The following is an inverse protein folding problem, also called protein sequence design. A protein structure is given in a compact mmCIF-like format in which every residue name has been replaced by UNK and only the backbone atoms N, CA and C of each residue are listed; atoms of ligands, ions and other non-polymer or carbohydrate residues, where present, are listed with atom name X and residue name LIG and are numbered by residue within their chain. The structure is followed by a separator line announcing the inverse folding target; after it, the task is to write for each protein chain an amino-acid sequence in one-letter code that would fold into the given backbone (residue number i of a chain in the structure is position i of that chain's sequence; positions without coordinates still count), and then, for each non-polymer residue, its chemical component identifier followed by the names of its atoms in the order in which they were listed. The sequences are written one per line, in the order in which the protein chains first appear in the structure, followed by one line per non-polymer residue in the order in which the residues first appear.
data_IF_226797156744
#
_entry.id   IF_226797156744
#
_cell.length_a   1.000
_cell.length_b   1.000
_cell.length_c   1.000
_cell.angle_alpha   90.00
_cell.angle_beta   90.00
_cell.angle_gamma   90.00
#
_symmetry.space_group_name_H-M   'P 1'
#
loop_
_entity.id
_entity.type
_entity.pdbx_description
1 polymer ?
#
# COMPACT_ATOMS: atom_id res chain seq x y z
N UNK A 1 3.49 -6.94 18.64
CA UNK A 1 3.99 -7.66 17.42
C UNK A 1 2.87 -7.38 16.39
N UNK A 2 2.57 -6.90 15.51
CA UNK A 2 1.13 -6.79 14.12
C UNK A 2 1.21 -8.11 14.34
N UNK A 3 2.08 -9.13 13.42
CA UNK A 3 1.83 -10.77 13.37
C UNK A 3 1.00 -11.67 14.29
N UNK A 4 1.63 -11.09 15.50
CA UNK A 4 0.48 -11.65 16.67
C UNK A 4 -1.27 -11.28 16.98
N UNK A 5 -1.36 -9.78 16.29
CA UNK A 5 -2.80 -9.66 16.42
C UNK A 5 -3.26 -10.02 15.23
N UNK A 6 -2.72 -10.79 14.46
CA UNK A 6 -3.37 -10.77 12.80
C UNK A 6 -2.93 -10.05 11.69
N UNK A 7 -2.13 -9.31 11.46
CA UNK A 7 -1.53 -7.99 10.51
C UNK A 7 -0.10 -8.99 10.05
N UNK A 8 -0.02 -9.81 9.18
CA UNK A 8 1.15 -10.47 8.76
C UNK A 8 1.96 -9.32 7.93
N UNK A 9 3.10 -9.19 8.91
CA UNK A 9 4.05 -7.95 8.40
C UNK A 9 4.70 -8.40 6.83
N UNK A 10 4.64 -9.29 6.62
CA UNK A 10 5.13 -9.53 5.02
C UNK A 10 4.41 -9.30 4.26
N UNK A 11 2.95 -9.37 4.68
CA UNK A 11 1.76 -8.58 3.77
C UNK A 11 1.93 -7.31 3.35
N UNK A 12 2.87 -6.74 2.53
CA UNK A 12 3.45 -5.29 2.51
C UNK A 12 3.51 -4.68 1.23
N UNK A 13 3.31 -3.46 0.89
CA UNK A 13 3.74 -2.60 -0.65
C UNK A 13 5.22 -3.10 -0.97
N UNK A 14 5.73 -3.34 -1.93
CA UNK A 14 6.78 -3.09 -2.47
C UNK A 14 7.09 -2.25 -1.60
N UNK A 15 7.39 -0.81 -1.69
CA UNK A 15 8.32 -0.09 -1.18
C UNK A 15 8.25 0.00 -0.06
N UNK A 16 7.67 -0.48 0.70
CA UNK A 16 7.40 -0.75 2.61
C UNK A 16 8.53 -1.43 2.91
N UNK A 17 9.54 -0.63 3.47
CA UNK A 17 10.40 -1.85 3.56
C UNK A 17 10.36 -2.85 4.63
N UNK A 18 9.92 -2.63 5.97
CA UNK A 18 9.22 -3.22 7.05
C UNK A 18 8.44 -2.46 7.87
N UNK A 19 7.65 -3.30 8.71
CA UNK A 19 6.59 -2.77 9.00
C UNK A 19 7.17 -2.83 10.81
N UNK A 20 7.28 -2.23 11.52
CA UNK A 20 7.76 -2.21 12.83
C UNK A 20 6.76 -3.14 14.00
N UNK A 21 7.29 -4.11 14.60
CA UNK A 21 7.19 -4.73 15.34
C UNK A 21 6.72 -4.15 16.77
N UNK A 22 7.27 -3.61 17.43
CA UNK A 22 7.83 -3.09 18.13
C UNK A 22 7.22 -1.72 18.43
N UNK A 23 6.55 -0.95 17.84
CA UNK A 23 5.99 0.44 17.43
C UNK A 23 4.17 -0.32 16.34
N UNK A 24 3.19 -0.52 16.90
CA UNK A 24 1.73 -1.07 16.44
C UNK A 24 0.62 -0.14 17.75
N UNK A 25 -0.25 -0.11 16.93
CA UNK A 25 -1.65 0.54 16.72
C UNK A 25 -2.90 0.24 16.56
N UNK A 26 -3.49 0.11 17.30
CA UNK A 26 -5.18 0.23 16.61
C UNK A 26 -6.04 1.21 16.99
N UNK A 27 -5.83 1.89 15.87
CA UNK A 27 -6.92 2.94 16.17
C UNK A 27 -8.26 2.77 15.99
N UNK A 28 -9.18 3.45 17.25
CA UNK A 28 -10.29 3.01 17.83
C UNK A 28 -10.92 4.62 17.76
N UNK A 29 -12.00 5.29 17.28
CA UNK A 29 -12.71 7.12 17.09
C UNK A 29 -13.98 6.29 18.21
N UNK A 30 -14.30 6.09 19.18
CA UNK A 30 -15.25 5.71 20.05
C UNK A 30 -16.27 6.88 20.11
N UNK A 31 -16.15 8.09 19.12
CA UNK A 31 -16.92 8.76 19.48
C UNK A 31 -16.83 10.19 18.07
N UNK A 32 -17.68 10.76 17.55
CA UNK A 32 -17.73 11.30 16.33
C UNK A 32 -17.67 10.53 15.42
N UNK A 33 -18.29 11.28 14.25
CA UNK A 33 -17.83 10.70 12.80
C UNK A 33 -17.03 11.65 11.90
N UNK A 34 -16.39 12.53 12.26
CA UNK A 34 -15.53 13.79 11.56
C UNK A 34 -14.16 13.13 11.49
N UNK A 35 -13.59 13.09 10.82
CA UNK A 35 -11.84 13.11 10.62
C UNK A 35 -11.46 13.69 11.27
N UNK A 36 -10.24 12.89 11.61
CA UNK A 36 -9.61 13.25 12.91
C UNK A 36 -8.12 13.46 12.76
N UNK A 37 -6.99 13.99 13.57
CA UNK A 37 -5.65 14.27 13.57
C UNK A 37 -5.20 13.14 14.62
N UNK A 38 -4.22 12.07 14.19
CA UNK A 38 -4.04 11.62 15.37
C UNK A 38 -2.29 11.62 15.20
N UNK A 39 -1.95 12.29 16.65
CA UNK A 39 -0.32 12.03 16.74
C UNK A 39 0.34 11.10 17.44
N UNK A 40 1.22 10.06 16.68
CA UNK A 40 2.52 9.38 17.14
C UNK A 40 3.39 9.55 17.71
N UNK A 41 3.68 9.44 18.82
CA UNK A 41 4.98 10.01 19.33
C UNK A 41 5.96 8.74 19.74
N UNK A 42 6.62 8.96 19.40
CA UNK A 42 8.12 7.56 19.24
C UNK A 42 9.31 8.26 19.73
N UNK A 43 10.24 7.31 20.04
CA UNK A 43 11.60 7.52 20.48
C UNK A 43 12.57 6.62 19.67
N UNK A 44 13.27 7.43 18.73
CA UNK A 44 14.53 6.82 17.81
C UNK A 44 15.15 5.48 18.63
N UNK A 45 15.87 5.83 19.64
CA UNK A 45 16.58 4.81 19.93
C UNK A 45 16.31 3.52 20.10
N UNK A 46 14.77 3.34 21.00
CA UNK A 46 13.88 2.02 21.01
C UNK A 46 12.77 1.75 19.60
N UNK A 47 11.97 2.81 18.98
CA UNK A 47 11.48 2.56 17.79
C UNK A 47 11.76 2.56 16.60
N UNK A 48 13.09 3.23 16.48
CA UNK A 48 14.02 3.24 15.32
C UNK A 48 13.71 4.30 14.39
N UNK A 49 14.59 4.91 13.88
CA UNK A 49 14.31 6.37 12.60
C UNK A 49 13.40 6.01 11.65
N UNK A 50 12.01 5.94 11.81
CA UNK A 50 11.47 5.84 10.90
C UNK A 50 10.62 7.12 9.99
N UNK A 51 10.45 6.95 8.55
CA UNK A 51 9.83 8.07 7.69
C UNK A 51 8.34 8.08 7.30
N UNK A 52 8.37 6.70 7.77
CA UNK A 52 6.48 6.99 7.51
C UNK A 52 5.59 5.61 8.33
N UNK A 53 4.45 6.50 8.59
CA UNK A 53 3.15 5.26 8.90
C UNK A 53 2.46 4.80 8.24
N UNK A 54 2.73 3.29 8.37
CA UNK A 54 1.27 2.75 7.37
C UNK A 54 0.50 1.94 8.36
N UNK A 55 -0.62 1.43 7.35
CA UNK A 55 -2.02 1.25 7.86
C UNK A 55 -2.22 -0.06 7.28
N UNK A 56 -2.70 -1.28 7.95
CA UNK A 56 -2.95 -2.44 7.17
C UNK A 56 -4.47 -1.97 6.81
N UNK A 57 -4.60 -2.42 5.26
CA UNK A 57 -5.70 -2.10 4.44
C UNK A 57 -6.79 -3.27 4.37
N UNK A 58 -8.17 -3.20 4.18
CA UNK A 58 -9.00 -3.97 4.32
C UNK A 58 -8.62 -5.39 3.04
N UNK A 59 -7.34 -5.16 2.51
CA UNK A 59 -6.96 -6.44 1.40
C UNK A 59 -5.95 -6.72 1.73
N UNK A 60 -5.66 -7.32 3.56
CA UNK A 60 -4.82 -7.75 4.24
C UNK A 60 -3.08 -7.71 3.85
N UNK A 61 -3.01 -5.73 3.54
CA UNK A 61 -1.58 -5.21 2.74
C UNK A 61 -1.28 -4.44 3.72
N UNK A 62 -0.27 -4.16 4.44
CA UNK A 62 -0.13 -2.99 4.68
C UNK A 62 0.73 -1.89 3.82
N UNK A 63 0.55 -0.46 3.56
CA UNK A 63 0.18 0.73 2.78
C UNK A 63 1.11 1.80 3.28
N UNK A 64 1.24 2.50 2.91
CA UNK A 64 1.62 4.36 2.90
C UNK A 64 0.22 4.95 4.31
N UNK A 65 0.06 5.01 5.18
CA UNK A 65 -1.10 5.61 5.77
C UNK A 65 -1.27 7.29 5.63
N UNK A 66 -0.59 7.47 3.68
CA UNK A 66 -1.35 8.89 3.39
C UNK A 66 0.35 9.82 4.06
N UNK A 67 0.43 10.94 4.17
CA UNK A 67 1.65 11.50 3.85
C UNK A 67 1.77 11.88 5.15
N UNK A 68 3.28 11.23 5.37
CA UNK A 68 3.83 11.38 6.93
C UNK A 68 4.87 12.71 7.45
N UNK A 69 5.02 13.07 8.04
CA UNK A 69 5.78 14.24 8.51
C UNK A 69 6.54 14.07 9.84
N UNK A 70 7.84 13.03 9.55
CA UNK A 70 8.41 13.21 11.04
C UNK A 70 8.82 14.23 11.55
N UNK A 71 8.51 14.63 12.56
CA UNK A 71 9.21 15.89 13.00
C UNK A 71 9.64 15.62 14.45
N UNK A 72 11.24 16.42 15.03
CA UNK A 72 10.90 16.49 16.09
C UNK A 72 10.46 16.90 16.87
N UNK A 73 10.21 15.81 17.94
CA UNK A 73 9.52 16.47 19.46
C UNK A 73 10.41 16.92 20.77
N UNK A 74 9.82 18.01 21.30
CA UNK A 74 10.33 18.46 22.17
C UNK A 74 9.20 18.61 23.72
N UNK A 75 8.36 17.36 23.88
CA UNK A 75 7.51 17.63 25.27
C UNK A 75 8.39 17.33 26.25
N UNK A 76 7.23 17.75 27.50
CA UNK A 76 7.66 17.52 29.04
C UNK A 76 8.35 15.67 29.15
N UNK A 77 8.32 15.29 28.11
CA UNK A 77 8.88 13.54 28.71
C UNK A 77 9.92 13.57 28.16
N UNK A 78 10.86 13.48 28.72
CA UNK A 78 12.29 13.33 28.34
C UNK A 78 12.93 11.98 27.49
N UNK A 79 11.84 11.32 27.26
CA UNK A 79 12.12 9.73 26.38
C UNK A 79 10.94 10.05 25.28
N UNK A 80 10.94 10.92 24.88
CA UNK A 80 10.25 10.93 23.58
C UNK A 80 10.45 12.35 22.91
N UNK A 81 11.41 11.86 21.30
CA UNK A 81 12.06 13.01 20.13
C UNK A 81 11.58 12.96 19.56
N UNK A 82 10.54 12.36 18.66
CA UNK A 82 9.72 12.19 17.30
C UNK A 82 8.34 12.07 17.64
N UNK A 83 8.03 13.00 16.31
CA UNK A 83 6.54 12.66 16.07
C UNK A 83 6.35 12.49 14.54
N UNK A 84 4.87 11.49 14.28
CA UNK A 84 4.18 11.77 12.70
C UNK A 84 2.45 12.17 13.30
N UNK A 85 2.16 12.64 11.85
CA UNK A 85 0.40 13.25 12.36
C UNK A 85 -0.29 12.07 11.07
N UNK A 86 -1.09 11.42 11.88
CA UNK A 86 -1.78 10.90 10.60
C UNK A 86 -3.64 11.68 10.27
N UNK A 87 -3.63 12.20 9.12
CA UNK A 87 -4.75 12.67 8.94
C UNK A 87 -5.94 12.22 8.73
N UNK A 88 -6.82 11.28 9.29
CA UNK A 88 -7.93 10.71 8.50
C UNK A 88 -9.22 11.53 7.53
N UNK A 89 -9.54 10.45 6.86
CA UNK A 89 -10.22 10.94 5.63
C UNK A 89 -12.02 10.77 6.54
N UNK A 90 -12.04 10.09 7.29
CA UNK A 90 -13.39 9.48 7.99
C UNK A 90 -12.93 8.86 9.52
N UNK A 91 -13.87 8.73 9.89
CA UNK A 91 -14.34 8.33 11.07
C UNK A 91 -13.33 6.76 11.38
N UNK A 92 -12.51 6.96 11.91
CA UNK A 92 -11.53 5.53 11.71
C UNK A 92 -12.02 4.61 13.33
N UNK A 93 -12.03 3.02 12.76
CA UNK A 93 -12.38 2.03 13.42
C UNK A 93 -11.98 0.89 12.77
N UNK A 94 -11.10 0.15 14.05
CA UNK A 94 -10.36 -0.85 13.18
C UNK A 94 -9.21 -0.84 13.16
N UNK A 95 -8.56 0.54 12.65
CA UNK A 95 -7.33 0.48 12.12
C UNK A 95 -6.01 0.13 12.75
N UNK A 96 -5.19 -0.98 12.13
CA UNK A 96 -3.99 -1.07 12.51
C UNK A 96 -3.04 -0.11 12.06
N UNK A 97 -2.15 0.16 12.51
CA UNK A 97 -1.41 1.27 12.02
C UNK A 97 0.35 1.13 12.72
N UNK A 98 1.43 1.42 12.17
CA UNK A 98 2.44 0.79 12.89
C UNK A 98 3.86 2.11 11.79
N UNK A 99 5.07 1.98 12.40
CA UNK A 99 6.03 2.30 12.01
C UNK A 99 6.58 1.50 10.92
N UNK A 100 7.23 2.73 9.78
CA UNK A 100 7.79 1.80 8.84
C UNK A 100 8.61 3.01 8.50
N UNK A 101 9.56 2.32 7.64
CA UNK A 101 10.71 3.05 6.35
C UNK A 101 10.10 2.77 4.87
N UNK A 102 10.12 3.68 4.33
CA UNK A 102 9.54 3.72 2.60
C UNK A 102 11.41 3.55 2.38
N UNK A 103 11.07 2.61 1.22
CA UNK A 103 12.58 2.36 0.33
C UNK A 103 12.35 3.70 -0.89
N UNK A 104 13.65 4.49 -1.04
CA UNK A 104 13.50 5.28 -2.20
C UNK A 104 13.09 4.48 -3.36
N UNK A 105 12.32 5.03 -3.93
CA UNK A 105 11.87 3.93 -5.45
C UNK A 105 13.10 4.12 -6.46
N UNK A 106 14.02 2.95 -6.52
CA UNK A 106 15.04 2.40 -7.20
C UNK A 106 14.53 1.43 -7.91
N UNK A 107 12.90 0.90 -7.83
CA UNK A 107 12.81 -0.41 -8.32
C UNK A 107 12.22 0.02 -9.70
N UNK A 108 12.93 -0.70 -10.63
CA UNK A 108 12.80 -0.46 -12.33
C UNK A 108 11.68 -0.85 -12.84
N UNK A 109 10.36 -1.17 -11.89
CA UNK A 109 9.06 -1.15 -12.44
C UNK A 109 7.97 0.24 -11.67
N UNK A 110 7.23 0.44 -12.08
CA UNK A 110 6.49 1.76 -11.48
C UNK A 110 5.02 1.00 -11.75
N UNK A 111 4.28 1.03 -10.65
CA UNK A 111 2.86 0.58 -10.62
C UNK A 111 1.57 2.10 -10.94
N UNK A 112 0.71 2.04 -11.33
CA UNK A 112 -0.32 3.22 -11.45
C UNK A 112 -1.38 1.97 -10.53
N UNK A 113 -2.05 3.11 -9.45
CA UNK A 113 -3.22 2.17 -8.64
C UNK A 113 -4.51 2.50 -9.30
N UNK A 114 -5.09 3.04 -9.79
CA UNK A 114 -5.94 3.51 -10.63
C UNK A 114 -6.02 3.54 -12.69
N UNK A 115 -7.20 3.07 -12.66
CA UNK A 115 -7.35 3.38 -14.37
C UNK A 115 -8.77 3.41 -15.03
N UNK A 116 -9.20 4.01 -15.87
CA UNK A 116 -10.62 4.42 -16.19
C UNK A 116 -11.19 3.67 -17.56
N UNK A 117 -11.81 2.47 -17.19
CA UNK A 117 -12.03 2.15 -18.85
C UNK A 117 -13.34 2.34 -19.37
N UNK A 118 -13.61 3.85 -19.74
CA UNK A 118 -14.42 4.71 -20.14
C UNK A 118 -14.39 5.16 -22.04
N UNK A 119 -13.31 4.33 -22.36
CA UNK A 119 -12.71 4.61 -23.94
C UNK A 119 -12.95 6.04 -24.48
N UNK A 120 -12.24 6.90 -23.45
CA UNK A 120 -11.66 8.24 -24.00
C UNK A 120 -10.35 8.52 -24.01
N UNK A 121 -9.75 7.12 -24.59
CA UNK A 121 -8.29 6.64 -25.03
C UNK A 121 -7.33 7.40 -23.72
N UNK A 122 -7.51 7.73 -22.40
CA UNK A 122 -6.65 8.01 -21.61
C UNK A 122 -6.62 6.75 -20.23
N UNK A 123 -6.25 6.28 -19.79
CA UNK A 123 -5.97 5.28 -18.80
C UNK A 123 -6.79 4.09 -18.64
N UNK A 124 -7.70 4.25 -20.03
CA UNK A 124 -8.23 2.84 -20.51
C UNK A 124 -8.27 1.71 -20.10
N UNK A 125 -6.77 1.25 -19.78
CA UNK A 125 -5.96 0.09 -19.26
C UNK A 125 -5.37 -0.01 -18.44
N UNK A 126 -4.96 -0.72 -17.52
CA UNK A 126 -4.26 -0.96 -16.47
C UNK A 126 -2.94 -0.84 -16.85
N UNK A 127 -1.97 0.32 -16.91
CA UNK A 127 -0.46 0.01 -18.04
C UNK A 127 0.48 -0.41 -16.10
N UNK A 128 1.64 -0.83 -16.78
CA UNK A 128 2.75 -0.55 -15.88
C UNK A 128 3.73 -0.41 -16.48
N UNK A 129 4.56 1.15 -15.92
CA UNK A 129 5.37 1.57 -16.47
C UNK A 129 6.82 0.63 -16.23
N UNK A 130 7.53 0.57 -17.67
CA UNK A 130 8.74 -0.12 -17.58
C UNK A 130 8.42 -1.92 -17.91
N UNK A 131 7.65 -2.41 -17.65
CA UNK A 131 6.87 -3.61 -17.76
C UNK A 131 7.88 -4.13 -18.94
N UNK A 132 8.04 -4.03 -19.81
CA UNK A 132 8.52 -4.18 -21.23
C UNK A 132 10.12 -4.62 -21.08
N UNK A 133 10.65 -4.43 -19.77
CA UNK A 133 12.32 -4.53 -19.12
C UNK A 133 12.00 -6.26 -19.01
N UNK A 134 10.83 -6.77 -18.29
CA UNK A 134 10.80 -8.02 -17.61
C UNK A 134 9.81 -8.93 -18.62
N UNK A 135 10.17 -9.40 -20.04
CA UNK A 135 9.47 -10.18 -20.59
C UNK A 135 8.83 -11.75 -20.43
N UNK A 136 9.70 -12.15 -19.08
CA UNK A 136 9.21 -13.45 -18.50
C UNK A 136 8.46 -12.92 -17.45
N UNK A 137 7.48 -12.54 -17.14
CA UNK A 137 6.46 -12.29 -15.88
C UNK A 137 5.26 -13.05 -15.88
N UNK A 138 4.68 -13.27 -14.61
CA UNK A 138 3.66 -13.58 -14.71
C UNK A 138 2.23 -12.70 -13.79
N UNK A 139 1.54 -12.28 -14.46
CA UNK A 139 0.64 -11.59 -14.00
C UNK A 139 -0.80 -11.89 -13.32
N UNK A 140 -0.89 -11.52 -11.97
CA UNK A 140 -2.27 -12.11 -11.71
C UNK A 140 -3.23 -11.55 -10.44
N UNK A 141 -4.20 -11.18 -11.63
CA UNK A 141 -5.56 -10.05 -10.90
C UNK A 141 -6.47 -10.94 -10.28
N UNK A 142 -6.54 -10.37 -8.93
CA UNK A 142 -7.55 -11.32 -7.93
C UNK A 142 -8.80 -10.33 -7.87
N UNK A 143 -10.14 -10.61 -7.30
CA UNK A 143 -10.92 -9.68 -6.96
C UNK A 143 -11.22 -9.52 -5.71
N UNK A 144 -11.80 -8.34 -4.53
CA UNK A 144 -12.07 -8.52 -3.30
C UNK A 144 -12.37 -9.86 -2.06
N UNK A 145 -12.70 -10.49 -3.33
CA UNK A 145 -13.08 -12.34 -2.18
C UNK A 145 -12.24 -13.22 -2.67
N UNK A 146 -10.70 -12.82 -3.74
CA UNK A 146 -9.98 -13.54 -3.64
C UNK A 146 -9.92 -14.42 -5.19
N UNK A 147 -11.03 -14.00 -5.82
CA UNK A 147 -11.42 -14.99 -7.23
C UNK A 147 -10.27 -14.45 -7.84
N UNK A 148 -9.44 -15.19 -8.84
CA UNK A 148 -8.88 -14.80 -10.01
C UNK A 148 -10.26 -14.41 -10.89
N UNK A 149 -9.66 -12.55 -11.37
CA UNK A 149 -10.15 -12.34 -12.69
C UNK A 149 -9.67 -12.58 -14.01
N UNK A 150 -7.92 -12.28 -14.01
CA UNK A 150 -7.25 -12.17 -15.13
C UNK A 150 -5.88 -12.68 -14.46
N UNK A 151 -5.83 -13.16 -15.76
CA UNK A 151 -4.24 -14.00 -15.51
C UNK A 151 -3.67 -14.01 -16.78
N UNK A 152 -2.38 -13.50 -16.64
CA UNK A 152 -1.19 -13.56 -18.34
C UNK A 152 0.30 -13.61 -17.87
N UNK A 153 0.82 -14.40 -18.94
CA UNK A 153 2.34 -14.59 -18.97
C UNK A 153 2.64 -13.54 -20.08
N UNK A 154 3.89 -13.12 -19.54
CA UNK A 154 4.68 -12.19 -20.29
C UNK A 154 3.88 -11.18 -20.75
N UNK A 155 3.09 -10.24 -19.59
CA UNK A 155 2.59 -9.33 -19.62
C UNK A 155 2.79 -8.01 -19.90
N UNK A 156 2.29 -7.23 -20.91
CA UNK A 156 2.84 -5.82 -20.97
C UNK A 156 1.51 -4.89 -21.77
N UNK A 157 1.91 -3.74 -22.12
CA UNK A 157 1.17 -3.26 -22.46
C UNK A 157 0.32 -3.04 -23.70
N UNK A 158 0.53 -4.00 -24.24
CA UNK A 158 -0.08 -3.86 -25.60
C UNK A 158 -0.78 -4.93 -25.16
N UNK A 159 -0.80 -6.14 -24.17
CA UNK A 159 -1.98 -6.40 -23.87
C UNK A 159 -2.48 -6.69 -22.20
N UNK A 160 -2.62 -5.13 -22.13
CA UNK A 160 -2.89 -4.78 -21.10
C UNK A 160 -4.18 -4.89 -20.43
N UNK A 161 -4.52 -5.43 -18.99
CA UNK A 161 -5.98 -5.40 -18.34
C UNK A 161 -6.71 -4.33 -18.54
N UNK A 162 -8.00 -4.74 -19.21
CA UNK A 162 -8.57 -3.29 -19.39
C UNK A 162 -10.11 -3.45 -18.68
N UNK A 163 -10.31 -4.23 -17.90
CA UNK A 163 -11.43 -4.08 -17.06
C UNK A 163 -12.95 -4.43 -17.25
N UNK A 164 -12.67 -5.21 -18.41
CA UNK A 164 -14.29 -4.94 -19.26
C UNK A 164 -14.79 -5.88 -18.81
N UNK A 165 -16.13 -5.33 -18.54
CA UNK A 165 -17.04 -6.35 -18.41
C UNK A 165 -17.60 -6.49 -16.51
N UNK A 166 -16.26 -5.89 -16.03
CA UNK A 166 -16.01 -5.80 -14.21
C UNK A 166 -17.03 -4.95 -13.31
N UNK A 167 -16.91 -4.52 -12.29
CA UNK A 167 -18.10 -3.67 -11.50
C UNK A 167 -16.55 -2.87 -11.41
N UNK A 168 -16.77 -1.47 -10.76
CA UNK A 168 -16.16 -0.38 -10.26
C UNK A 168 -15.84 -1.16 -8.45
N UNK A 169 -14.25 -0.46 -8.46
CA UNK A 169 -14.03 -1.43 -7.06
C UNK A 169 -12.13 -1.67 -7.18
N UNK A 170 -12.19 -2.38 -5.58
CA UNK A 170 -10.38 -2.64 -6.09
C UNK A 170 -10.68 -3.66 -6.19
N UNK A 171 -9.25 -4.25 -6.94
CA UNK A 171 -8.74 -5.30 -7.56
C UNK A 171 -7.68 -5.50 -6.74
N UNK A 172 -6.91 -6.54 -6.90
CA UNK A 172 -5.64 -6.52 -6.48
C UNK A 172 -4.58 -7.71 -7.30
N UNK A 173 -3.51 -7.21 -7.57
CA UNK A 173 -2.04 -8.02 -8.61
C UNK A 173 -0.97 -8.86 -7.78
N UNK A 174 -0.92 -9.24 -8.28
CA UNK A 174 0.60 -10.17 -8.16
C UNK A 174 1.17 -10.31 -8.77
N UNK A 175 2.54 -9.21 -9.00
CA UNK A 175 3.38 -9.58 -10.20
C UNK A 175 4.28 -10.32 -10.16
N UNK A 176 4.81 -11.55 -10.77
CA UNK A 176 6.04 -12.41 -10.67
C UNK A 176 6.93 -12.11 -11.79
N UNK A 177 8.44 -11.23 -11.13
CA UNK A 177 9.29 -10.91 -12.24
C UNK A 177 10.52 -11.22 -11.98
N UNK A 178 12.01 -11.53 -12.48
CA UNK A 178 13.05 -11.47 -11.88
C UNK A 178 13.68 -9.99 -12.42
N UNK A 179 14.11 -9.80 -10.98
CA UNK A 179 15.48 -8.31 -11.03
C UNK A 179 16.23 -8.85 -10.62
N UNK A 180 17.54 -8.50 -12.04
CA UNK A 180 18.79 -9.36 -11.21
C UNK A 180 19.32 -10.61 -11.18
N UNK A 181 18.42 -11.26 -11.99
CA UNK A 181 18.09 -12.69 -11.60
C UNK A 181 18.01 -13.14 -10.09
N UNK A 182 17.35 -12.49 -9.24
CA UNK A 182 16.21 -12.76 -8.07
C UNK A 182 14.79 -12.74 -7.98
N UNK A 183 14.08 -13.48 -7.97
CA UNK A 183 12.70 -13.47 -8.05
C UNK A 183 12.20 -12.81 -7.71
N UNK A 184 11.56 -11.86 -7.75
CA UNK A 184 10.67 -10.32 -6.95
C UNK A 184 9.00 -10.55 -7.32
N UNK A 185 8.08 -10.60 -6.50
CA UNK A 185 6.86 -10.37 -6.06
C UNK A 185 6.62 -8.98 -6.00
N UNK A 186 5.89 -8.18 -6.53
CA UNK A 186 5.01 -6.73 -6.66
C UNK A 186 3.62 -7.36 -6.12
N UNK A 187 3.33 -7.01 -5.14
CA UNK A 187 1.51 -7.02 -4.66
C UNK A 187 1.11 -5.69 -4.23
N UNK A 188 0.11 -5.33 -4.65
CA UNK A 188 -1.02 -3.96 -4.48
C UNK A 188 -2.56 -4.19 -4.82
N UNK A 189 -2.70 -2.69 -5.20
CA UNK A 189 -4.58 -2.94 -5.73
C UNK A 189 -4.23 -1.65 -6.52
N UNK A 190 -5.65 -1.93 -7.36
CA UNK A 190 -5.76 -1.43 -8.48
C UNK A 190 -7.31 -0.74 -8.08
N UNK A 191 -7.63 0.59 -8.70
CA UNK A 191 -9.20 1.03 -8.44
C UNK A 191 -9.27 1.30 -9.79
N UNK A 192 -10.88 0.45 -10.14
CA UNK A 192 -11.34 0.45 -11.49
C UNK A 192 -12.31 1.42 -11.29
N UNK A 193 -12.46 2.80 -11.86
CA UNK A 193 -13.44 3.60 -12.45
C UNK A 193 -13.88 3.80 -13.01
N UNK A 194 -15.56 3.84 -13.44
CA UNK A 194 -16.29 4.01 -14.57
C UNK A 194 -16.79 5.21 -14.42
N UNK A 195 -17.24 5.85 -15.43
CA UNK A 195 -17.87 7.29 -15.56
C UNK A 195 -19.11 6.58 -16.07
N UNK A 196 -20.34 6.53 -15.70
CA UNK A 196 -21.64 6.70 -15.71
C UNK A 196 -21.89 7.23 -17.05
#
# INVERSE_FOLDING_TARGET
DPTGEGFDRQSKRFDVNEVNPNYFHILNQRQGASFANYDFFYNIPFDGNANQLVNWIPFNLWEKAGISNPRPFTGANAQLNQMMTFSSLKRVSNLPMALSNILANNDPITFFNSFSPDGDGRNDRWEIKNIDLFPDNELTIINRWGSEIFKAKNYNNSNAWDGLGLNNGTYFYLLKVNVNNQPKVYKGFITLLKHD
#
